data_IF_069628100347
#
_entry.id   IF_069628100347
#
_cell.length_a   1.000
_cell.length_b   1.000
_cell.length_c   1.000
_cell.angle_alpha   90.00
_cell.angle_beta   90.00
_cell.angle_gamma   90.00
#
_symmetry.space_group_name_H-M   'P 1'
#
loop_
_entity.id
_entity.type
_entity.pdbx_description
1 polymer ?
#
# COMPACT_ATOMS: atom_id res chain seq x y z
N UNK A 1 18.52 -16.89 -7.29
CA UNK A 1 17.57 -15.74 -6.71
C UNK A 1 18.58 -15.42 -5.41
N UNK A 2 19.16 -14.98 -5.49
CA UNK A 2 20.23 -14.52 -3.94
C UNK A 2 19.03 -13.79 -2.63
N UNK A 3 19.61 -14.42 -1.84
CA UNK A 3 18.35 -13.61 -0.36
C UNK A 3 18.33 -12.24 -0.57
N UNK A 4 19.28 -11.36 -0.91
CA UNK A 4 19.06 -9.91 -1.34
C UNK A 4 18.25 -9.79 -2.08
N UNK A 5 17.70 -10.33 -3.20
CA UNK A 5 16.66 -10.00 -4.63
C UNK A 5 15.81 -10.66 -3.92
N UNK A 6 15.68 -11.71 -2.93
CA UNK A 6 14.59 -11.91 -2.17
C UNK A 6 13.79 -11.08 -1.55
N UNK A 7 14.34 -10.50 -0.93
CA UNK A 7 13.85 -9.20 0.18
C UNK A 7 13.37 -8.02 -0.26
N UNK A 8 14.00 -7.54 -1.49
CA UNK A 8 13.98 -6.81 -2.48
C UNK A 8 12.11 -6.68 -3.02
N UNK A 9 12.06 -8.40 -4.05
CA UNK A 9 11.17 -8.80 -4.44
C UNK A 9 9.77 -8.72 -3.10
N UNK A 10 10.14 -9.19 -2.56
CA UNK A 10 8.81 -9.18 -1.06
C UNK A 10 9.01 -7.64 -0.62
N UNK A 11 9.84 -6.97 -0.46
CA UNK A 11 9.53 -5.55 0.04
C UNK A 11 8.82 -4.88 -1.27
N UNK A 12 8.87 -4.93 -2.20
CA UNK A 12 7.96 -4.43 -3.79
C UNK A 12 6.98 -5.46 -3.43
N UNK A 13 6.32 -6.51 -3.55
CA UNK A 13 5.12 -6.82 -3.14
C UNK A 13 4.42 -6.52 -2.31
N UNK A 14 4.95 -6.15 -0.91
CA UNK A 14 4.44 -5.64 0.09
C UNK A 14 3.98 -4.29 0.21
N UNK A 15 4.61 -3.40 -0.53
CA UNK A 15 4.41 -1.70 -1.07
C UNK A 15 3.29 -1.96 -1.45
N UNK A 16 3.39 -2.43 -2.93
CA UNK A 16 2.33 -2.87 -4.23
C UNK A 16 1.03 -3.18 -3.71
N UNK A 17 0.86 -4.54 -2.90
CA UNK A 17 -0.20 -5.28 -2.34
C UNK A 17 -1.28 -3.90 -1.26
N UNK A 18 0.36 -3.06 -0.20
CA UNK A 18 -0.62 -1.98 0.74
C UNK A 18 -1.44 -1.27 -0.09
N UNK A 19 -0.64 -0.43 -1.43
CA UNK A 19 -1.43 0.40 -2.43
C UNK A 19 -2.80 -0.21 -2.81
N UNK A 20 -2.61 -1.20 -3.31
CA UNK A 20 -3.90 -2.51 -3.85
C UNK A 20 -4.55 -2.53 -2.75
N UNK A 21 -4.62 -2.82 -1.84
CA UNK A 21 -5.46 -3.42 -0.66
C UNK A 21 -6.13 -1.39 -0.22
N UNK A 22 -5.64 -0.73 -0.07
CA UNK A 22 -6.15 0.98 0.50
C UNK A 22 -7.20 0.95 -1.09
N UNK A 23 -6.81 0.93 -2.10
CA UNK A 23 -7.60 1.51 -3.10
C UNK A 23 -8.89 0.52 -3.01
N UNK A 24 -8.74 -1.14 -3.06
CA UNK A 24 -9.75 -2.05 -2.76
C UNK A 24 -10.88 -1.66 -2.03
N UNK A 25 -10.38 -0.74 -0.74
CA UNK A 25 -11.32 -0.74 0.07
C UNK A 25 -12.01 0.69 0.17
N UNK A 26 -11.73 1.42 -0.65
CA UNK A 26 -12.19 2.82 -1.40
C UNK A 26 -13.12 2.31 -2.49
N UNK A 27 -12.82 1.15 -3.50
CA UNK A 27 -13.29 0.74 -4.61
C UNK A 27 -14.42 0.18 -4.76
N UNK A 28 -14.26 -1.15 -3.48
CA UNK A 28 -15.15 -2.20 -3.18
C UNK A 28 -15.91 -2.37 -2.00
N UNK A 29 -17.56 -2.12 -1.56
CA UNK A 29 -18.10 -2.12 -0.82
C UNK A 29 -18.12 -3.26 0.20
N UNK A 30 -17.53 -4.29 -0.94
CA UNK A 30 -17.53 -5.85 0.56
C UNK A 30 -15.83 -6.23 0.76
N UNK A 31 -15.43 -5.62 0.40
CA UNK A 31 -13.83 -5.33 0.90
C UNK A 31 -13.93 -4.21 1.86
N UNK A 32 -14.12 -3.44 2.06
CA UNK A 32 -14.51 -2.51 3.10
C UNK A 32 -15.01 -3.18 4.06
N UNK A 33 -16.67 -4.08 3.86
CA UNK A 33 -16.91 -4.56 4.82
C UNK A 33 -16.40 -5.58 5.59
N UNK A 34 -15.80 -6.15 4.71
CA UNK A 34 -14.25 -7.24 5.65
C UNK A 34 -13.62 -6.62 6.40
N UNK A 35 -13.09 -5.97 6.37
CA UNK A 35 -12.16 -4.88 6.75
C UNK A 35 -12.86 -4.13 7.67
N UNK A 36 -13.81 -3.36 8.20
CA UNK A 36 -14.48 -2.66 8.75
C UNK A 36 -15.37 -3.49 10.13
N UNK A 37 -14.91 -4.91 10.23
CA UNK A 37 -16.01 -5.31 10.84
C UNK A 37 -16.83 -5.50 11.37
N UNK A 38 -18.01 -4.76 10.01
CA UNK A 38 -19.29 -4.49 9.81
C UNK A 38 -19.64 -3.44 9.50
N UNK A 39 -18.66 -2.60 9.08
CA UNK A 39 -18.82 -0.86 8.95
C UNK A 39 -19.78 -0.58 7.69
N UNK A 40 -20.52 -0.01 7.99
CA UNK A 40 -21.77 0.39 6.53
C UNK A 40 -20.81 1.58 5.54
N UNK A 41 -20.36 0.76 4.41
CA UNK A 41 -20.00 1.51 3.41
C UNK A 41 -20.97 2.79 3.28
N UNK A 42 -21.43 3.33 3.24
CA UNK A 42 -22.07 4.49 3.04
C UNK A 42 -21.99 5.59 3.96
N UNK A 43 -21.17 5.72 4.93
CA UNK A 43 -20.40 6.46 5.91
C UNK A 43 -19.22 6.71 4.95
N UNK A 44 -18.27 5.67 4.55
CA UNK A 44 -17.10 6.10 3.58
C UNK A 44 -17.06 7.16 2.74
N UNK A 45 -18.13 6.89 2.07
CA UNK A 45 -18.90 7.64 0.88
C UNK A 45 -19.14 9.20 1.10
N UNK A 46 -19.76 9.13 2.36
CA UNK A 46 -20.68 9.91 2.73
C UNK A 46 -19.72 11.00 3.77
N UNK A 47 -19.00 10.46 4.96
CA UNK A 47 -18.67 11.59 6.18
C UNK A 47 -17.36 11.63 5.91
N UNK A 48 -16.47 10.18 6.01
CA UNK A 48 -15.44 9.98 5.95
C UNK A 48 -14.72 9.81 4.65
N UNK A 49 -15.24 10.78 3.52
CA UNK A 49 -14.65 10.49 1.95
C UNK A 49 -13.33 11.56 2.11
N UNK A 50 -13.41 12.70 3.08
CA UNK A 50 -12.04 13.33 2.68
C UNK A 50 -10.81 12.47 3.34
N UNK A 51 -10.67 11.69 4.82
CA UNK A 51 -10.14 11.14 5.01
C UNK A 51 -10.01 9.89 4.37
N UNK A 52 -10.40 9.27 3.53
CA UNK A 52 -10.10 7.71 2.95
C UNK A 52 -9.48 8.24 1.58
N UNK A 53 -10.22 9.86 1.17
CA UNK A 53 -8.51 9.79 0.12
C UNK A 53 -7.19 10.13 0.54
N UNK A 54 -7.50 11.07 1.55
CA UNK A 54 -6.33 11.21 2.58
C UNK A 54 -5.28 10.53 2.77
N UNK A 55 -5.98 9.26 3.47
CA UNK A 55 -5.45 7.68 3.96
C UNK A 55 -4.97 7.28 2.63
N UNK A 56 -5.36 7.33 0.93
CA UNK A 56 -4.78 7.04 -0.02
C UNK A 56 -3.46 7.75 -0.58
N UNK A 57 -3.77 8.69 -0.20
CA UNK A 57 -2.27 9.93 -0.52
C UNK A 57 -1.04 9.63 -0.06
N UNK A 58 -1.70 9.35 1.31
CA UNK A 58 -0.60 8.92 2.43
C UNK A 58 0.38 7.66 2.07
N UNK A 59 -0.86 6.69 1.97
CA UNK A 59 0.00 5.23 1.10
C UNK A 59 0.30 5.07 0.50
N UNK A 60 -0.02 6.15 -0.73
CA UNK A 60 0.74 5.86 -2.16
C UNK A 60 2.27 6.52 -1.61
N UNK A 61 2.14 7.57 -1.22
CA UNK A 61 3.41 8.60 -0.61
C UNK A 61 4.54 7.70 -0.08
N UNK A 62 3.69 6.60 1.24
CA UNK A 62 4.93 5.68 2.06
C UNK A 62 5.03 4.32 1.41
N UNK A 63 4.30 3.74 0.55
CA UNK A 63 4.82 2.85 -0.60
C UNK A 63 5.86 3.44 -1.85
N UNK A 64 5.68 4.22 -2.51
CA UNK A 64 6.43 5.55 -3.18
C UNK A 64 7.89 5.26 -2.47
N UNK A 65 7.88 5.97 -0.74
CA UNK A 65 9.24 5.93 0.15
C UNK A 65 9.92 4.72 0.08
N UNK A 66 9.35 3.37 0.44
CA UNK A 66 9.88 2.26 0.66
C UNK A 66 10.54 1.71 -0.79
N UNK A 67 9.84 1.88 -1.73
CA UNK A 67 10.15 1.71 -2.94
C UNK A 67 11.63 2.24 -4.10
N UNK A 68 11.84 3.46 -3.35
CA UNK A 68 12.64 4.09 -3.37
C UNK A 68 13.92 3.59 -2.49
N UNK A 69 13.81 3.10 -1.15
CA UNK A 69 14.88 2.96 -0.75
C UNK A 69 15.16 1.71 -1.26
N UNK A 70 14.19 0.63 -1.27
CA UNK A 70 15.03 -0.73 -1.90
C UNK A 70 15.39 -0.69 -3.42
N UNK A 71 15.20 0.32 -4.07
CA UNK A 71 15.96 0.83 -5.43
C UNK A 71 17.24 0.77 -5.11
N UNK A 72 17.57 1.71 -3.81
CA UNK A 72 18.89 2.52 -3.49
C UNK A 72 20.13 1.21 -3.04
N UNK A 73 19.05 0.64 -2.25
CA UNK A 73 20.01 -0.71 -1.58
C UNK A 73 20.49 -1.66 -2.79
N UNK A 74 19.41 -1.25 -3.65
CA UNK A 74 19.95 -2.88 -5.04
C UNK A 74 21.17 -1.99 -5.63
N UNK A 75 21.12 -0.78 -5.94
CA UNK A 75 22.32 0.23 -6.39
C UNK A 75 23.63 -0.07 -5.66
N UNK A 76 23.35 0.20 -4.43
CA UNK A 76 24.60 0.36 -3.45
C UNK A 76 24.99 -1.14 -3.54
N UNK A 77 24.12 -2.48 -3.66
CA UNK A 77 25.33 -3.72 -3.32
C UNK A 77 25.44 -4.23 -4.29
N UNK A 78 25.20 -3.23 -5.65
CA UNK A 78 26.01 -3.52 -7.24
C UNK A 78 27.68 -3.30 -6.90
N UNK A 79 27.47 -2.26 -6.32
CA UNK A 79 28.98 -0.86 -6.05
C UNK A 79 29.87 -1.53 -5.28
N UNK A 80 29.53 -2.81 -4.70
CA UNK A 80 30.30 -3.80 -3.70
C UNK A 80 30.70 -4.87 -4.02
#
# INVERSE_FOLDING_TARGET
MNRRDLLIYIGVAVAVGMVLLNVAILASPAVYSFFSQGGNPAVLYGSERDYAIQSTVWTAIFAMSIIAVLLYAYELSEEV
#
